data_IF_037217052658
#
_entry.id   IF_037217052658
#
_cell.length_a   1.000
_cell.length_b   1.000
_cell.length_c   1.000
_cell.angle_alpha   90.00
_cell.angle_beta   90.00
_cell.angle_gamma   90.00
#
_symmetry.space_group_name_H-M   'P 1'
#
loop_
_entity.id
_entity.type
_entity.pdbx_description
1 polymer ?
#
# COMPACT_ATOMS: atom_id res chain seq x y z
N UNK A 1 -34.47 -7.95 -9.14
CA UNK A 1 -34.31 -6.23 -8.59
C UNK A 1 -32.74 -5.63 -9.10
N UNK A 2 -33.31 -4.64 -9.65
CA UNK A 2 -31.77 -4.63 -9.96
C UNK A 2 -30.75 -4.17 -9.01
N UNK A 3 -29.19 -4.11 -9.52
CA UNK A 3 -28.95 -3.86 -8.00
C UNK A 3 -28.42 -2.15 -7.94
N UNK A 4 -29.20 -1.31 -9.02
CA UNK A 4 -29.67 0.19 -8.00
C UNK A 4 -30.83 0.39 -7.36
N UNK A 5 -31.66 -0.59 -7.43
CA UNK A 5 -32.29 -0.71 -6.79
C UNK A 5 -32.19 -0.85 -5.11
N UNK A 6 -31.81 -2.10 -5.28
CA UNK A 6 -31.14 -3.22 -3.97
C UNK A 6 -30.10 -1.62 -2.97
N UNK A 7 -29.17 -0.91 -4.10
CA UNK A 7 -28.16 0.17 -3.39
C UNK A 7 -29.14 1.46 -2.84
N UNK A 8 -29.97 1.53 -3.66
CA UNK A 8 -31.30 3.02 -3.14
C UNK A 8 -31.64 2.56 -1.65
N UNK A 9 -32.24 1.10 -1.48
CA UNK A 9 -33.11 0.91 0.20
C UNK A 9 -31.56 0.36 0.86
N UNK A 10 -30.44 0.37 0.49
CA UNK A 10 -29.17 0.07 1.09
C UNK A 10 -29.24 1.59 1.86
N UNK A 11 -28.74 2.71 0.48
CA UNK A 11 -28.48 4.04 1.36
C UNK A 11 -29.14 4.80 1.85
N UNK A 12 -30.75 4.86 1.65
CA UNK A 12 -31.71 5.26 2.88
C UNK A 12 -31.79 4.30 4.13
N UNK A 13 -30.95 3.34 4.55
CA UNK A 13 -31.25 2.53 5.66
C UNK A 13 -29.83 2.68 6.64
N UNK A 14 -28.76 3.49 5.97
CA UNK A 14 -27.89 3.80 6.30
C UNK A 14 -27.66 4.57 6.88
N UNK A 15 -26.54 4.47 7.87
CA UNK A 15 -26.37 5.56 8.95
C UNK A 15 -27.13 6.68 9.27
N UNK A 16 -28.68 5.87 9.98
CA UNK A 16 -29.82 6.81 10.41
C UNK A 16 -29.14 7.73 11.76
N UNK A 17 -28.33 6.96 12.78
CA UNK A 17 -27.91 8.02 13.74
C UNK A 17 -26.62 8.96 13.54
N UNK A 18 -26.13 9.04 12.34
CA UNK A 18 -25.15 9.80 11.64
C UNK A 18 -23.83 9.56 12.56
N UNK A 19 -23.77 8.64 12.98
CA UNK A 19 -22.26 8.11 13.63
C UNK A 19 -21.08 8.30 12.45
N UNK A 20 -21.30 8.06 11.72
CA UNK A 20 -20.46 7.55 10.06
C UNK A 20 -20.09 9.05 9.60
N UNK A 21 -21.33 9.72 9.89
CA UNK A 21 -21.24 10.90 9.35
C UNK A 21 -20.32 11.66 10.04
N UNK A 22 -20.26 11.59 11.40
CA UNK A 22 -19.53 12.02 12.28
C UNK A 22 -17.88 12.06 11.91
N UNK A 23 -17.79 11.01 12.17
CA UNK A 23 -16.60 10.28 11.68
C UNK A 23 -15.66 10.35 10.66
N UNK A 24 -16.47 10.63 9.54
CA UNK A 24 -15.70 10.94 8.02
C UNK A 24 -15.83 12.42 8.46
N UNK A 25 -16.44 12.95 8.80
CA UNK A 25 -16.16 14.44 9.27
C UNK A 25 -14.69 15.07 9.87
N UNK A 26 -14.74 14.52 11.35
CA UNK A 26 -13.16 14.07 11.74
C UNK A 26 -12.27 13.99 10.84
N UNK A 27 -12.40 12.71 10.35
CA UNK A 27 -11.40 11.78 9.16
C UNK A 27 -10.58 13.39 7.87
N UNK A 28 -12.03 13.95 7.87
CA UNK A 28 -11.66 15.14 6.32
C UNK A 28 -11.19 16.33 6.96
N UNK A 29 -11.49 16.42 8.61
CA UNK A 29 -10.94 17.99 9.00
C UNK A 29 -9.21 17.56 9.11
N UNK A 30 -9.01 17.00 9.66
CA UNK A 30 -7.37 15.90 9.93
C UNK A 30 -6.91 16.18 8.33
N UNK A 31 -7.68 15.36 6.94
CA UNK A 31 -6.94 15.70 6.03
C UNK A 31 -6.63 16.71 5.44
N UNK A 32 -7.68 17.79 5.70
CA UNK A 32 -7.31 19.74 5.44
C UNK A 32 -6.07 20.03 6.24
N UNK A 33 -6.04 19.27 7.78
CA UNK A 33 -5.02 19.70 8.65
C UNK A 33 -3.54 19.16 7.61
N UNK A 34 -3.47 18.34 7.35
CA UNK A 34 -2.65 17.36 6.92
C UNK A 34 -2.26 18.07 5.23
N UNK A 35 -2.98 18.69 4.55
CA UNK A 35 -2.78 19.49 2.82
C UNK A 35 -2.28 20.78 3.81
N UNK A 36 -2.70 21.35 5.05
CA UNK A 36 -2.24 22.62 5.39
C UNK A 36 -0.64 22.70 5.50
N UNK A 37 -0.17 21.32 6.45
CA UNK A 37 1.18 20.91 6.89
C UNK A 37 1.97 20.55 5.61
N UNK A 38 1.61 20.30 4.32
CA UNK A 38 2.18 19.25 3.18
C UNK A 38 1.58 20.41 2.58
N UNK A 39 2.03 21.55 1.54
CA UNK A 39 0.63 22.68 0.74
C UNK A 39 1.20 21.83 -0.49
N UNK A 40 1.41 20.68 -1.32
CA UNK A 40 2.32 20.45 -2.16
C UNK A 40 1.16 20.78 -3.27
N UNK A 41 0.05 20.53 -3.05
CA UNK A 41 -0.56 20.75 -4.08
C UNK A 41 -0.78 22.52 -4.84
N UNK A 42 -0.98 23.04 -3.68
CA UNK A 42 -1.14 25.02 -3.90
C UNK A 42 0.13 25.30 -3.97
N UNK A 43 1.39 24.65 -3.60
CA UNK A 43 3.09 25.06 -3.72
C UNK A 43 4.03 23.78 -4.01
N UNK A 44 3.70 23.41 -5.13
CA UNK A 44 5.13 22.34 -5.41
C UNK A 44 6.13 22.58 -5.21
N UNK A 45 6.37 24.17 -4.73
CA UNK A 45 7.94 23.78 -4.24
C UNK A 45 8.21 23.43 -3.12
N UNK A 46 7.33 23.56 -2.15
CA UNK A 46 7.31 23.04 -1.22
C UNK A 46 7.66 21.32 -1.11
N UNK A 47 7.65 20.72 -2.12
CA UNK A 47 7.87 19.59 -1.93
C UNK A 47 9.73 19.39 -1.86
N UNK A 48 10.53 20.50 -2.64
CA UNK A 48 11.91 20.29 -1.83
C UNK A 48 12.54 20.73 -1.09
N UNK A 49 11.40 21.19 0.31
CA UNK A 49 11.75 21.37 1.53
C UNK A 49 11.35 20.72 2.13
N UNK A 50 10.37 19.73 1.65
CA UNK A 50 10.34 18.07 2.38
C UNK A 50 11.40 17.62 3.29
N UNK A 51 11.58 17.92 4.57
CA UNK A 51 12.75 17.18 5.49
C UNK A 51 12.17 15.69 5.64
N UNK A 52 13.79 15.39 5.31
CA UNK A 52 13.56 13.93 5.41
C UNK A 52 13.18 13.11 6.77
N UNK A 53 13.08 13.86 7.60
CA UNK A 53 12.66 13.55 9.18
C UNK A 53 11.42 13.94 9.78
N UNK A 54 10.75 14.38 8.53
CA UNK A 54 9.10 14.87 8.04
C UNK A 54 8.42 12.81 7.94
N UNK A 55 9.45 12.41 7.09
CA UNK A 55 8.98 11.01 6.41
C UNK A 55 9.34 9.66 7.64
N UNK A 56 10.71 10.15 8.25
CA UNK A 56 11.20 9.10 9.38
C UNK A 56 12.21 9.87 10.45
N UNK A 57 12.06 9.78 11.43
CA UNK A 57 13.49 10.10 12.16
C UNK A 57 14.36 8.94 12.88
N UNK A 58 15.64 9.58 12.73
CA UNK A 58 16.51 8.39 13.22
C UNK A 58 16.69 8.50 14.08
N UNK A 59 16.70 9.18 15.31
CA UNK A 59 17.17 9.29 16.57
C UNK A 59 15.65 10.34 17.12
N UNK A 60 14.76 10.06 18.18
CA UNK A 60 14.77 8.51 18.04
C UNK A 60 14.31 7.96 16.79
N UNK A 61 14.50 6.64 16.63
CA UNK A 61 13.86 5.53 15.75
C UNK A 61 12.17 5.64 15.28
N UNK A 62 11.47 6.49 14.73
CA UNK A 62 10.20 6.53 14.93
C UNK A 62 9.60 7.02 13.24
N UNK A 63 8.38 6.97 13.32
CA UNK A 63 7.97 7.41 11.74
C UNK A 63 7.34 8.33 11.81
N UNK A 64 8.06 9.25 10.69
CA UNK A 64 8.01 11.00 10.96
C UNK A 64 6.20 11.59 10.66
N UNK A 65 6.05 12.43 10.57
CA UNK A 65 4.86 13.26 11.04
C UNK A 65 4.36 12.96 9.55
N UNK A 66 4.75 12.67 8.59
CA UNK A 66 3.83 12.87 7.11
C UNK A 66 3.52 11.00 6.79
N UNK A 67 4.20 9.70 7.31
CA UNK A 67 3.46 8.85 7.28
C UNK A 67 2.57 8.40 8.98
N UNK A 68 2.81 8.65 9.97
CA UNK A 68 1.87 9.15 10.67
C UNK A 68 0.79 9.81 10.56
N UNK A 69 0.77 10.54 10.67
CA UNK A 69 -0.86 10.82 9.25
C UNK A 69 -1.61 9.75 8.80
N UNK A 70 -0.91 9.17 7.68
CA UNK A 70 -1.75 8.24 6.65
C UNK A 70 -2.03 7.07 7.69
N UNK A 71 -0.94 6.73 8.48
CA UNK A 71 -1.20 5.40 9.04
C UNK A 71 -2.30 5.24 10.39
N UNK A 72 -2.48 6.83 11.29
CA UNK A 72 -3.47 6.98 12.13
C UNK A 72 -4.41 7.03 11.82
N UNK A 73 -5.01 7.90 10.54
CA UNK A 73 -6.18 8.50 9.79
C UNK A 73 -6.79 7.38 8.71
N UNK A 74 -5.93 6.39 7.41
CA UNK A 74 -6.44 5.56 7.13
C UNK A 74 -6.67 4.10 6.94
N UNK A 75 -5.77 3.37 8.23
CA UNK A 75 -5.82 2.15 8.57
C UNK A 75 -7.11 1.95 9.01
N UNK A 76 -7.68 1.23 7.96
CA UNK A 76 -9.37 0.40 8.24
C UNK A 76 -8.75 -0.97 9.22
N UNK A 77 -10.06 -1.22 10.01
CA UNK A 77 -9.77 -2.54 10.68
C UNK A 77 -9.00 -3.57 9.62
N UNK A 78 -8.10 -4.18 10.16
CA UNK A 78 -7.74 -5.36 9.20
C UNK A 78 -6.43 -4.83 8.35
N UNK A 79 -6.09 -3.85 8.39
CA UNK A 79 -5.32 -3.13 7.47
C UNK A 79 -4.11 -3.53 8.01
N UNK A 80 -2.83 -4.36 6.61
CA UNK A 80 -2.01 -4.64 7.69
C UNK A 80 -0.76 -3.65 8.32
N UNK A 81 -0.45 -3.69 9.26
CA UNK A 81 0.80 -2.45 9.76
C UNK A 81 1.67 -3.09 8.49
N UNK A 82 2.07 -1.39 7.83
CA UNK A 82 3.17 -1.13 6.97
C UNK A 82 4.77 -1.58 7.88
N UNK A 83 5.69 -2.28 7.29
CA UNK A 83 7.03 -2.55 7.71
C UNK A 83 8.03 -0.57 8.24
N UNK A 84 8.17 -0.36 9.41
CA UNK A 84 8.75 0.86 9.63
C UNK A 84 9.80 1.12 8.29
N UNK A 85 10.32 0.09 7.85
CA UNK A 85 11.20 0.36 6.73
C UNK A 85 10.95 0.57 5.71
N UNK A 86 10.39 0.53 5.42
CA UNK A 86 9.11 1.10 4.17
C UNK A 86 9.16 3.08 4.43
N UNK A 87 9.20 3.73 5.37
CA UNK A 87 9.11 4.76 5.77
C UNK A 87 11.15 5.22 6.14
N UNK A 88 12.09 4.51 6.71
CA UNK A 88 13.40 4.59 6.32
C UNK A 88 13.77 4.72 4.59
N UNK A 89 12.93 3.71 4.21
CA UNK A 89 13.53 3.51 2.59
C UNK A 89 12.87 5.05 2.06
N UNK A 90 11.74 5.82 2.21
CA UNK A 90 11.22 6.82 1.60
C UNK A 90 12.24 8.24 2.13
N UNK A 91 12.77 7.69 3.24
CA UNK A 91 13.42 8.73 3.72
C UNK A 91 15.24 8.70 3.18
N UNK A 92 15.68 7.63 2.83
CA UNK A 92 17.14 7.80 2.22
C UNK A 92 16.86 7.94 0.91
N UNK A 93 15.13 7.28 0.65
CA UNK A 93 15.31 7.79 -1.12
C UNK A 93 14.73 9.22 -1.45
N UNK A 94 14.58 10.34 -0.19
CA UNK A 94 14.15 11.00 -0.43
C UNK A 94 14.11 11.96 -2.01
N UNK A 95 14.74 11.78 -2.80
CA UNK A 95 14.92 12.80 -4.18
C UNK A 95 13.83 11.90 -4.68
N UNK A 96 13.54 10.54 -5.16
CA UNK A 96 12.59 9.94 -5.62
C UNK A 96 11.19 9.26 -5.21
N UNK A 97 11.33 10.06 -3.56
CA UNK A 97 10.21 10.00 -3.22
C UNK A 97 9.14 11.36 -3.34
N UNK A 98 10.24 12.24 -3.29
CA UNK A 98 9.77 14.04 -4.03
C UNK A 98 9.29 14.18 -5.47
N UNK A 99 9.89 13.43 -6.09
CA UNK A 99 9.17 13.03 -7.82
C UNK A 99 8.21 11.97 -7.60
N UNK A 100 7.81 11.19 -6.85
CA UNK A 100 6.85 10.29 -6.95
C UNK A 100 5.96 11.57 -6.69
N UNK A 101 5.86 12.25 -5.44
CA UNK A 101 4.64 13.80 -5.00
C UNK A 101 4.55 14.65 -6.04
N UNK A 102 5.68 14.96 -6.94
CA UNK A 102 5.28 15.57 -8.02
C UNK A 102 4.52 15.07 -9.02
N UNK A 103 4.75 13.91 -9.10
CA UNK A 103 3.63 12.91 -10.17
C UNK A 103 1.87 12.76 -9.47
N UNK A 104 2.21 12.80 -7.87
CA UNK A 104 0.89 12.61 -7.34
C UNK A 104 -0.44 14.07 -7.30
N UNK A 105 0.36 15.04 -7.20
CA UNK A 105 0.27 16.34 -7.15
C UNK A 105 0.06 17.12 -8.42
N UNK A 106 0.33 16.28 -9.62
CA UNK A 106 0.04 17.03 -10.74
C UNK A 106 -1.16 16.89 -11.48
N UNK A 107 -1.95 17.84 -12.12
CA UNK A 107 -3.20 17.40 -12.53
C UNK A 107 -3.53 17.57 -13.97
N UNK A 108 -2.13 17.59 -14.78
CA UNK A 108 -2.14 16.80 -15.74
C UNK A 108 -2.30 15.29 -16.15
N UNK A 109 -1.66 14.87 -15.09
CA UNK A 109 -1.69 13.36 -14.97
C UNK A 109 -2.79 12.61 -14.19
N UNK A 110 -3.25 11.45 -15.05
CA UNK A 110 -4.30 10.58 -14.48
C UNK A 110 -4.53 9.77 -13.48
N UNK A 111 -5.76 9.33 -12.85
CA UNK A 111 -5.33 8.74 -11.42
C UNK A 111 -4.18 7.32 -11.70
N UNK A 112 -4.60 6.60 -12.55
CA UNK A 112 -4.05 5.80 -13.60
C UNK A 112 -2.41 5.79 -13.27
N UNK A 113 -2.07 7.08 -14.23
CA UNK A 113 -0.40 7.43 -14.55
C UNK A 113 0.65 7.74 -12.90
N UNK A 114 -0.34 8.29 -12.15
CA UNK A 114 -0.49 8.14 -10.21
C UNK A 114 0.17 6.97 -9.66
N UNK A 115 -1.06 6.60 -10.01
CA UNK A 115 -0.37 4.76 -9.69
C UNK A 115 0.08 4.16 -10.32
N UNK A 116 0.48 3.88 -11.38
CA UNK A 116 1.91 3.50 -11.83
C UNK A 116 2.79 4.25 -12.00
N UNK A 117 3.25 5.39 -11.34
CA UNK A 117 4.30 6.00 -11.39
C UNK A 117 5.27 4.60 -10.74
N UNK A 118 6.82 4.71 -10.67
CA UNK A 118 7.59 4.23 -10.35
C UNK A 118 7.84 4.03 -9.17
N UNK A 119 7.01 3.89 -7.92
CA UNK A 119 6.59 3.63 -6.60
C UNK A 119 7.59 2.49 -6.14
N UNK A 120 7.71 1.27 -6.98
CA UNK A 120 8.71 0.19 -6.72
C UNK A 120 10.51 0.80 -6.43
N UNK A 121 10.80 1.89 -7.07
CA UNK A 121 12.40 2.00 -6.57
C UNK A 121 12.57 2.44 -5.27
N UNK A 122 11.41 2.64 -4.45
CA UNK A 122 11.40 3.03 -3.30
C UNK A 122 11.42 1.48 -2.31
N UNK A 123 11.96 0.95 -1.80
CA UNK A 123 11.69 -0.86 -1.05
C UNK A 123 10.38 -0.42 -0.66
N UNK A 124 9.71 -1.37 -0.49
CA UNK A 124 8.47 -1.96 -0.20
C UNK A 124 6.98 -1.02 -0.73
N UNK A 125 7.40 -0.27 -1.31
CA UNK A 125 6.24 0.76 -1.92
C UNK A 125 5.19 -0.21 -3.15
N UNK A 126 6.02 -0.77 -4.03
CA UNK A 126 5.80 -1.65 -5.07
C UNK A 126 4.87 -2.77 -5.01
N UNK A 127 4.40 -3.43 -4.20
CA UNK A 127 3.33 -4.79 -4.41
C UNK A 127 2.09 -4.90 -4.65
N UNK A 128 1.38 -4.15 -3.87
CA UNK A 128 -0.30 -3.41 -4.08
C UNK A 128 -0.24 -1.97 -4.28
N UNK A 129 0.49 -1.61 -4.29
CA UNK A 129 0.48 -0.10 -4.43
C UNK A 129 -0.23 0.71 -3.10
N UNK A 130 -0.31 0.06 -2.50
CA UNK A 130 -1.77 0.45 -1.48
C UNK A 130 -1.17 1.86 -0.79
N UNK A 131 0.03 2.11 -0.48
CA UNK A 131 0.53 2.99 0.01
C UNK A 131 0.82 4.67 -0.66
N UNK A 132 0.76 3.53 -2.09
CA UNK A 132 0.67 5.03 -2.92
C UNK A 132 -0.59 5.51 -3.34
N UNK A 133 -1.56 4.83 -2.90
CA UNK A 133 -2.64 5.12 -3.53
C UNK A 133 -3.59 5.91 -2.21
N UNK A 134 -3.33 5.78 -0.68
CA UNK A 134 -3.53 6.43 0.37
C UNK A 134 -2.99 7.75 0.00
N UNK A 135 -1.49 7.84 0.15
CA UNK A 135 -0.48 9.28 -0.57
C UNK A 135 -1.54 10.16 -1.44
N UNK A 136 -2.23 9.58 -2.86
CA UNK A 136 -2.86 9.77 -3.96
C UNK A 136 -4.14 10.44 -3.40
N UNK A 137 -4.96 9.75 -2.65
CA UNK A 137 -6.18 10.02 -2.12
C UNK A 137 -5.69 11.12 -1.29
N UNK A 138 -5.19 11.43 -0.25
CA UNK A 138 -4.62 12.54 0.42
C UNK A 138 -4.40 13.95 0.05
N UNK A 139 -3.63 14.20 -1.09
CA UNK A 139 -3.83 15.02 -2.28
C UNK A 139 -4.91 15.19 -3.05
N UNK A 140 -5.92 14.38 -3.49
CA UNK A 140 -6.81 14.73 -4.37
C UNK A 140 -8.10 14.71 -3.95
N UNK A 141 -8.20 14.23 -2.90
CA UNK A 141 -9.69 14.02 -2.13
C UNK A 141 -10.55 15.17 -2.25
N UNK A 142 -10.38 16.04 -2.53
CA UNK A 142 -11.06 17.69 -2.73
C UNK A 142 -11.59 17.41 -4.12
N UNK A 143 -11.04 16.71 -4.93
CA UNK A 143 -11.57 16.82 -6.37
C UNK A 143 -12.70 15.70 -6.70
N UNK A 144 -12.76 14.99 -5.81
CA UNK A 144 -13.92 13.77 -5.51
C UNK A 144 -13.68 12.56 -6.98
N UNK A 145 -12.26 12.72 -7.39
CA UNK A 145 -12.44 11.22 -8.39
C UNK A 145 -11.50 10.59 -7.92
N UNK A 146 -11.31 10.49 -6.35
CA UNK A 146 -10.58 9.10 -5.63
C UNK A 146 -11.41 9.01 -4.66
N UNK A 147 -11.25 7.11 -4.65
CA UNK A 147 -11.97 6.73 -3.70
C UNK A 147 -11.15 6.43 -2.94
N UNK A 148 -11.02 6.33 -1.65
CA UNK A 148 -10.22 5.62 -0.39
C UNK A 148 -10.20 4.05 -0.13
N UNK A 149 -10.65 3.26 -1.19
CA UNK A 149 -10.71 1.89 -1.48
C UNK A 149 -9.55 1.65 -2.54
N UNK A 150 -8.06 1.05 -1.28
CA UNK A 150 -6.82 1.06 -1.53
C UNK A 150 -6.58 -0.08 -2.09
N UNK A 151 -7.49 -1.64 -2.26
CA UNK A 151 -7.21 -2.33 -2.48
C UNK A 151 -8.02 -2.75 -4.45
N UNK A 152 -7.48 -3.26 -5.10
CA UNK A 152 -8.57 -3.17 -6.93
C UNK A 152 -9.40 -4.84 -6.36
N UNK A 153 -9.25 -5.26 -5.57
CA UNK A 153 -10.00 -6.88 -5.14
C UNK A 153 -11.12 -6.17 -4.44
N UNK A 154 -11.13 -5.49 -3.44
CA UNK A 154 -11.80 -4.55 -2.83
C UNK A 154 -12.89 -3.21 -3.68
N UNK A 155 -12.31 -3.23 -4.85
CA UNK A 155 -12.81 -2.17 -5.76
C UNK A 155 -13.82 -3.20 -6.99
N UNK A 156 -13.02 -4.33 -7.62
CA UNK A 156 -14.18 -4.94 -8.26
C UNK A 156 -15.13 -5.72 -7.15
N UNK A 157 -15.02 -5.87 -6.16
CA UNK A 157 -16.07 -6.33 -5.42
C UNK A 157 -17.17 -5.76 -5.09
N UNK A 158 -16.75 -4.35 -5.01
CA UNK A 158 -18.01 -3.38 -4.92
C UNK A 158 -18.63 -3.02 -6.31
N UNK A 159 -18.12 -3.16 -7.40
CA UNK A 159 -18.35 -3.05 -8.66
C UNK A 159 -19.47 -3.82 -9.26
N UNK A 160 -19.61 -4.96 -8.64
CA UNK A 160 -19.75 -6.00 -9.10
C UNK A 160 -21.32 -6.24 -8.36
N UNK A 161 -20.89 -5.84 -7.00
CA UNK A 161 -22.42 -5.31 -6.02
C UNK A 161 -23.29 -4.26 -6.57
N UNK A 162 -22.87 -3.24 -6.95
CA UNK A 162 -23.59 -1.84 -7.34
C UNK A 162 -23.58 -1.70 -8.87
N UNK A 163 -23.10 -1.91 -9.78
CA UNK A 163 -23.29 -1.81 -10.99
C UNK A 163 -24.15 -2.91 -11.52
N UNK A 164 -24.53 -2.70 -12.49
CA UNK A 164 -26.08 -3.69 -13.53
C UNK A 164 -25.21 -4.19 -14.53
N UNK A 165 -24.74 -3.72 -15.63
CA UNK A 165 -23.85 -3.74 -16.26
C UNK A 165 -22.50 -3.77 -16.34
N UNK A 166 -21.82 -4.92 -16.24
CA UNK A 166 -19.95 -5.00 -16.41
C UNK A 166 -19.73 -6.04 -17.66
N UNK A 167 -19.13 -5.59 -18.19
CA UNK A 167 -18.19 -6.17 -19.23
C UNK A 167 -16.82 -6.03 -19.65
N UNK A 168 -16.16 -5.12 -18.74
CA UNK A 168 -15.05 -4.57 -18.87
C UNK A 168 -14.09 -5.81 -18.48
N UNK A 169 -13.10 -6.43 -19.79
CA UNK A 169 -12.35 -7.12 -19.74
C UNK A 169 -11.04 -6.18 -19.18
N UNK A 170 -10.80 -6.45 -17.82
CA UNK A 170 -9.77 -5.80 -17.25
C UNK A 170 -7.98 -6.63 -16.97
N UNK A 171 -8.31 -7.88 -17.87
CA UNK A 171 -7.28 -8.55 -18.00
C UNK A 171 -5.84 -7.58 -18.68
N UNK A 172 -5.99 -7.15 -19.23
CA UNK A 172 -4.60 -6.35 -20.11
C UNK A 172 -4.42 -5.09 -19.31
N UNK A 173 -5.42 -4.23 -18.17
CA UNK A 173 -5.16 -3.17 -18.17
C UNK A 173 -4.09 -3.41 -15.99
N UNK A 174 -2.98 -2.39 -16.48
CA UNK A 174 -2.09 -2.04 -15.17
C UNK A 174 -3.19 -2.19 -14.29
N UNK A 175 -2.23 -2.19 -12.97
CA UNK A 175 -2.89 -1.96 -11.67
C UNK A 175 -3.45 -0.54 -11.48
N UNK A 176 -2.89 0.62 -12.31
CA UNK A 176 -3.26 1.97 -12.16
C UNK A 176 -4.85 2.32 -13.01
N UNK A 177 -4.79 1.14 -14.02
CA UNK A 177 -5.84 1.38 -14.94
C UNK A 177 -6.68 0.89 -14.50
N UNK A 178 -6.84 0.05 -13.98
CA UNK A 178 -7.67 -1.29 -13.41
C UNK A 178 -8.30 -0.10 -11.99
N UNK A 179 -7.46 0.42 -11.17
CA UNK A 179 -7.68 1.20 -10.46
C UNK A 179 -9.10 2.21 -10.47
N UNK A 180 -8.26 3.01 -11.80
CA UNK A 180 -8.74 4.12 -12.30
C UNK A 180 -10.40 4.25 -12.74
N UNK A 181 -10.65 2.36 -13.41
CA UNK A 181 -11.64 2.29 -13.86
C UNK A 181 -12.71 1.90 -13.14
N UNK A 182 -12.52 0.79 -12.18
CA UNK A 182 -13.31 0.93 -10.79
C UNK A 182 -13.49 2.14 -10.39
N UNK A 183 -12.60 3.01 -10.06
CA UNK A 183 -13.19 3.95 -9.42
C UNK A 183 -14.39 4.48 -9.56
N UNK A 184 -14.14 5.00 -11.15
CA UNK A 184 -14.70 5.75 -12.38
C UNK A 184 -16.39 5.06 -12.06
N UNK A 185 -16.20 3.98 -12.43
CA UNK A 185 -17.62 3.33 -12.62
C UNK A 185 -18.23 3.17 -11.17
N UNK A 186 -17.70 3.30 -10.04
CA UNK A 186 -18.50 3.18 -8.59
C UNK A 186 -18.58 4.54 -8.25
N UNK A 187 -18.41 5.68 -8.98
CA UNK A 187 -18.30 7.36 -8.66
C UNK A 187 -19.93 7.67 -9.57
N UNK A 188 -19.78 6.80 -11.06
CA UNK A 188 -20.72 6.80 -11.50
C UNK A 188 -21.95 6.47 -10.88
N UNK A 189 -22.08 5.11 -10.35
CA UNK A 189 -23.12 4.38 -9.49
C UNK A 189 -23.65 5.76 -8.70
N UNK A 190 -21.85 6.27 -7.36
CA UNK A 190 -22.54 6.63 -6.55
C UNK A 190 -23.65 8.24 -7.06
N UNK A 191 -23.23 8.65 -8.16
CA UNK A 191 -23.92 9.85 -8.74
C UNK A 191 -25.11 9.50 -9.28
N UNK A 192 -25.66 8.45 -9.83
CA UNK A 192 -26.65 8.06 -10.23
C UNK A 192 -27.54 8.32 -9.67
N UNK A 193 -27.79 8.09 -8.15
CA UNK A 193 -28.70 7.88 -7.24
C UNK A 193 -29.23 9.34 -6.34
N UNK A 194 -30.24 10.29 -6.03
CA UNK A 194 -30.41 11.41 -5.60
C UNK A 194 -29.78 11.79 -4.22
N UNK A 195 -29.89 10.10 -3.22
CA UNK A 195 -29.50 10.03 -1.88
C UNK A 195 -28.00 10.02 -2.19
N UNK A 196 -27.22 9.62 -2.68
CA UNK A 196 -25.47 9.17 -2.70
C UNK A 196 -24.68 10.23 -3.21
N UNK A 197 -25.84 11.19 -4.48
CA UNK A 197 -24.86 11.97 -5.01
C UNK A 197 -24.32 13.31 -4.68
N UNK A 198 -24.88 13.56 -3.32
CA UNK A 198 -24.22 14.73 -2.62
C UNK A 198 -23.43 13.72 -1.04
N UNK A 199 -23.28 12.69 -1.25
CA UNK A 199 -22.18 11.92 -0.43
C UNK A 199 -21.05 12.57 -0.74
N UNK A 200 -19.71 12.45 0.46
CA UNK A 200 -18.21 12.61 0.18
C UNK A 200 -17.81 11.02 -0.24
N UNK A 201 -16.56 11.19 -1.01
CA UNK A 201 -15.98 10.20 -1.48
C UNK A 201 -16.02 8.96 -0.20
N UNK A 202 -15.42 9.63 0.79
CA UNK A 202 -15.25 8.42 1.90
C UNK A 202 -16.01 7.96 2.59
N UNK A 203 -17.72 9.07 2.96
CA UNK A 203 -18.46 8.57 3.19
C UNK A 203 -19.46 7.25 2.42
N UNK A 204 -19.08 7.68 1.28
CA UNK A 204 -20.02 6.50 0.27
C UNK A 204 -19.06 5.13 0.02
N UNK A 205 -17.44 5.50 0.52
CA UNK A 205 -16.83 4.16 0.89
C UNK A 205 -17.06 3.24 1.89
N UNK A 206 -17.28 4.21 3.80
CA UNK A 206 -17.60 3.93 4.77
C UNK A 206 -18.97 2.91 4.27
N UNK A 207 -19.83 3.52 3.49
CA UNK A 207 -21.09 2.88 3.16
C UNK A 207 -20.81 1.55 2.57
N UNK A 208 -19.82 2.05 0.98
CA UNK A 208 -19.90 0.60 0.66
C UNK A 208 -19.43 -0.88 1.82
N UNK A 209 -18.26 -0.40 2.28
CA UNK A 209 -17.87 -1.73 3.37
C UNK A 209 -18.56 -2.05 3.69
N UNK A 210 -19.47 -1.25 4.67
CA UNK A 210 -20.76 -1.41 5.91
C UNK A 210 -21.40 -2.39 5.64
N UNK A 211 -21.87 -1.99 3.87
CA UNK A 211 -23.27 -2.81 3.29
C UNK A 211 -23.07 -4.33 2.47
N UNK A 212 -21.52 -4.09 1.83
CA UNK A 212 -21.27 -5.01 1.18
C UNK A 212 -19.56 -5.76 1.56
N UNK A 213 -19.21 -6.36 2.55
CA UNK A 213 -17.87 -6.15 3.20
C UNK A 213 -17.33 -7.48 2.49
N UNK A 214 -16.33 -6.86 1.58
CA UNK A 214 -15.15 -7.75 1.36
C UNK A 214 -15.19 -8.75 1.78
N UNK A 215 -14.58 -10.35 1.18
CA UNK A 215 -14.80 -11.74 1.57
C UNK A 215 -13.78 -11.55 2.47
N UNK A 216 -12.04 -10.76 2.63
CA UNK A 216 -11.50 -10.61 3.22
C UNK A 216 -11.65 -9.33 4.53
N UNK A 217 -12.35 -8.91 4.43
CA UNK A 217 -12.97 -8.01 5.88
C UNK A 217 -14.27 -8.73 6.67
N UNK A 218 -14.38 -10.13 6.73
CA UNK A 218 -14.82 -10.85 8.62
C UNK A 218 -14.21 -10.71 9.48
N UNK A 219 -14.55 -10.03 10.49
CA UNK A 219 -13.96 -10.10 11.81
C UNK A 219 -14.14 -11.44 12.00
N UNK A 220 -12.98 -12.18 12.45
CA UNK A 220 -12.39 -13.40 12.84
C UNK A 220 -13.65 -14.11 13.64
N UNK A 221 -14.71 -14.24 13.74
CA UNK A 221 -15.36 -15.08 14.18
C UNK A 221 -15.16 -16.53 14.91
N UNK A 222 -14.54 -16.54 16.03
CA UNK A 222 -15.01 -18.22 17.34
C UNK A 222 -14.93 -19.17 16.87
N UNK A 223 -14.16 -20.24 16.40
CA UNK A 223 -14.71 -20.99 16.02
C UNK A 223 -14.27 -21.16 14.41
N UNK A 224 -12.85 -21.40 13.51
CA UNK A 224 -12.85 -22.32 13.03
C UNK A 224 -11.05 -23.02 12.76
N UNK A 225 -10.77 -24.03 13.64
CA UNK A 225 -9.63 -24.25 13.31
C UNK A 225 -9.26 -24.57 11.66
N UNK A 226 -8.65 -23.66 11.16
CA UNK A 226 -7.58 -24.15 10.51
C UNK A 226 -6.46 -23.16 10.71
N UNK A 227 -5.78 -24.42 10.68
CA UNK A 227 -3.84 -23.45 10.19
C UNK A 227 -3.67 -22.96 9.00
N UNK A 228 -4.06 -22.23 8.65
CA UNK A 228 -3.37 -20.91 7.96
C UNK A 228 -2.41 -19.85 8.67
N UNK A 229 -1.33 -20.71 9.02
CA UNK A 229 0.23 -20.01 9.02
C UNK A 229 0.47 -19.03 8.24
N UNK A 230 0.15 -17.57 8.22
CA UNK A 230 0.44 -16.92 7.52
C UNK A 230 1.11 -16.14 7.78
N UNK A 231 2.34 -16.51 8.25
CA UNK A 231 3.78 -15.96 9.02
C UNK A 231 3.76 -14.62 7.62
N UNK A 232 3.66 -13.35 7.96
CA UNK A 232 4.19 -12.11 7.77
C UNK A 232 5.63 -11.92 8.35
N UNK A 233 5.96 -12.58 9.20
CA UNK A 233 7.39 -12.55 9.83
C UNK A 233 8.62 -12.96 8.56
N UNK A 234 9.31 -12.49 7.99
CA UNK A 234 10.54 -12.50 7.40
C UNK A 234 11.53 -13.30 8.45
N UNK A 235 11.29 -14.53 8.87
CA UNK A 235 12.17 -14.88 10.04
C UNK A 235 13.87 -14.37 10.00
N UNK A 236 14.29 -14.82 11.43
CA UNK A 236 15.78 -14.66 10.86
C UNK A 236 16.73 -15.24 9.98
N UNK A 237 15.78 -16.51 10.25
CA UNK A 237 16.91 -17.27 9.06
C UNK A 237 16.71 -17.26 7.62
N UNK A 238 15.13 -16.58 7.15
CA UNK A 238 15.24 -15.96 5.91
C UNK A 238 15.95 -14.99 5.64
N UNK A 239 16.03 -14.06 6.79
CA UNK A 239 17.14 -12.57 6.64
C UNK A 239 18.93 -13.49 6.87
N UNK A 240 19.31 -14.34 7.31
CA UNK A 240 20.41 -15.20 7.27
C UNK A 240 20.67 -15.79 5.86
N UNK A 241 19.48 -16.24 5.22
CA UNK A 241 19.69 -17.21 4.20
C UNK A 241 20.00 -15.94 2.91
N UNK A 242 19.22 -14.89 2.78
CA UNK A 242 19.37 -14.32 1.88
C UNK A 242 20.84 -13.47 2.16
N UNK A 243 21.27 -12.35 3.46
CA UNK A 243 22.68 -12.56 3.33
C UNK A 243 23.84 -13.64 3.03
N UNK A 244 23.69 -14.96 2.76
CA UNK A 244 24.57 -15.99 2.57
C UNK A 244 23.98 -16.43 1.42
N UNK A 245 23.00 -16.03 0.64
CA UNK A 245 23.17 -16.38 -1.12
C UNK A 245 23.83 -14.99 -1.68
N UNK A 246 23.47 -13.78 -1.03
CA UNK A 246 24.91 -12.68 -1.70
C UNK A 246 26.05 -13.07 -1.70
N UNK A 247 26.46 -13.07 -0.57
CA UNK A 247 28.16 -14.08 -0.50
C UNK A 247 28.33 -14.76 -1.35
N UNK A 248 27.41 -16.07 -1.61
CA UNK A 248 28.08 -16.92 -2.48
C UNK A 248 27.86 -16.34 -3.93
N UNK A 249 26.95 -15.21 -4.09
CA UNK A 249 27.06 -14.59 -5.84
C UNK A 249 28.41 -13.63 -5.75
N UNK A 250 28.62 -13.06 -4.49
CA UNK A 250 30.13 -12.26 -4.50
C UNK A 250 31.31 -13.15 -4.81
N UNK A 251 31.09 -14.29 -4.38
CA UNK A 251 32.45 -14.98 -4.24
C UNK A 251 32.42 -15.61 -6.01
N UNK A 252 31.48 -16.32 -6.26
CA UNK A 252 31.06 -16.99 -7.43
C UNK A 252 31.52 -15.61 -8.90
N UNK A 253 30.67 -14.09 -8.86
CA UNK A 253 31.13 -13.59 -9.55
C UNK A 253 32.91 -12.92 -9.82
N UNK A 254 33.59 -12.85 -8.52
CA UNK A 254 35.05 -13.08 -8.30
C UNK A 254 36.01 -13.78 -8.70
N UNK A 255 35.17 -15.32 -8.98
CA UNK A 255 36.06 -16.33 -9.59
C UNK A 255 36.39 -17.13 -8.44
N UNK A 256 36.25 -17.24 -6.90
CA UNK A 256 36.44 -17.38 -5.97
C UNK A 256 35.68 -19.08 -5.42
N UNK A 257 35.14 -19.05 -6.15
CA UNK A 257 34.09 -20.11 -6.12
C UNK A 257 33.32 -20.79 -7.54
N UNK A 258 33.00 -22.02 -7.88
CA UNK A 258 32.39 -22.32 -9.22
C UNK A 258 30.93 -22.19 -8.97
N UNK A 259 30.14 -22.97 -9.89
CA UNK A 259 29.02 -23.36 -9.67
C UNK A 259 28.33 -24.30 -9.02
N UNK A 260 29.45 -25.48 -8.72
CA UNK A 260 29.28 -26.76 -8.29
C UNK A 260 29.62 -26.59 -6.80
N UNK A 261 30.42 -25.75 -6.57
CA UNK A 261 30.59 -25.12 -4.91
C UNK A 261 29.47 -24.33 -4.72
N UNK A 262 29.26 -23.45 -5.99
CA UNK A 262 28.06 -22.57 -5.01
C UNK A 262 26.51 -23.11 -4.86
N UNK A 263 26.29 -24.52 -5.44
CA UNK A 263 25.44 -25.51 -5.11
C UNK A 263 25.37 -26.48 -3.54
N UNK A 264 26.87 -26.45 -3.68
CA UNK A 264 27.08 -27.82 -2.35
C UNK A 264 27.14 -26.56 -1.40
N UNK A 265 28.08 -25.28 -1.17
CA UNK A 265 27.87 -24.56 0.27
C UNK A 265 26.24 -23.99 0.44
N UNK A 266 25.45 -24.29 -0.78
CA UNK A 266 23.71 -23.38 -0.20
C UNK A 266 22.98 -24.65 0.03
N UNK A 267 23.34 -25.88 -0.47
CA UNK A 267 23.13 -27.39 0.51
C UNK A 267 23.55 -27.78 1.80
N UNK A 268 24.60 -27.48 2.17
CA UNK A 268 25.54 -27.57 3.36
C UNK A 268 24.42 -26.29 4.39
N UNK A 269 24.48 -24.79 3.94
CA UNK A 269 23.63 -24.29 4.92
C UNK A 269 21.98 -24.33 5.20
N UNK A 270 21.49 -24.80 3.83
CA UNK A 270 20.27 -25.10 4.18
C UNK A 270 19.72 -26.40 4.82
N UNK A 271 20.95 -27.67 4.99
CA UNK A 271 20.70 -28.74 5.94
C UNK A 271 21.36 -29.01 7.11
N UNK A 272 22.59 -28.24 7.39
CA UNK A 272 23.54 -28.25 9.08
C UNK A 272 23.27 -26.55 9.16
N UNK A 273 22.10 -26.22 10.35
CA UNK A 273 22.19 -25.15 10.46
C UNK A 273 23.08 -24.87 11.52
N UNK A 274 23.62 -25.83 12.25
CA UNK A 274 25.04 -25.62 13.46
C UNK A 274 25.91 -24.98 12.64
N UNK A 275 26.30 -25.18 11.56
CA UNK A 275 27.70 -25.51 11.03
C UNK A 275 27.56 -23.88 10.05
N UNK A 276 26.19 -22.75 9.90
CA UNK A 276 26.15 -22.07 9.04
C UNK A 276 26.97 -20.67 9.60
N UNK A 277 27.08 -20.28 10.62
CA UNK A 277 28.24 -19.40 10.90
C UNK A 277 29.43 -19.72 10.12
N UNK A 278 30.58 -21.17 10.95
CA UNK A 278 31.54 -21.42 10.40
C UNK A 278 31.56 -21.72 9.13
N UNK A 279 30.56 -21.48 8.24
CA UNK A 279 30.69 -21.88 6.83
C UNK A 279 30.88 -20.65 6.30
N UNK A 280 30.07 -19.49 6.77
CA UNK A 280 29.90 -18.33 6.65
C UNK A 280 31.12 -17.29 6.75
N UNK A 281 31.97 -17.76 7.83
CA UNK A 281 33.07 -17.11 7.85
C UNK A 281 34.37 -17.72 7.10
N UNK A 282 34.08 -19.01 7.11
CA UNK A 282 34.93 -19.43 5.83
C UNK A 282 35.19 -18.64 4.21
N UNK A 283 33.88 -18.91 4.12
CA UNK A 283 33.60 -18.32 2.43
C UNK A 283 34.32 -16.66 2.88
N UNK A 284 33.50 -15.56 3.78
CA UNK A 284 33.77 -14.73 3.92
C UNK A 284 35.67 -14.91 4.16
N UNK A 285 36.38 -15.45 4.29
CA UNK A 285 37.62 -15.11 4.59
C UNK A 285 37.96 -15.14 2.84
N UNK A 286 37.34 -16.31 2.05
CA UNK A 286 38.15 -15.97 0.33
C UNK A 286 38.09 -14.78 0.10
N UNK A 287 37.11 -13.60 0.71
CA UNK A 287 37.02 -12.54 0.12
C UNK A 287 38.23 -11.27 0.41
N UNK A 288 39.18 -11.68 1.75
CA UNK A 288 40.36 -11.35 2.01
C UNK A 288 41.27 -11.04 1.24
N UNK A 289 42.22 -9.91 1.31
CA UNK A 289 42.99 -9.44 -0.24
C UNK A 289 43.85 -10.63 0.22
N UNK A 290 44.55 -11.76 -0.53
CA UNK A 290 45.89 -12.70 -0.08
C UNK A 290 46.93 -11.70 0.14
N UNK A 291 47.33 -11.45 1.32
CA UNK A 291 48.59 -10.72 1.51
C UNK A 291 49.85 -11.76 1.08
#
# INVERSE_FOLDING_TARGET
MSKTNLMLEKANSFDKAGVIKHEVAIALGALKEFRQKFPFTENLASIEWLDPDKLFKVNPDEIGEFFSFLEKRFNQPGAPSLNSNVYRNARLQIKEFRNLLRTVVDDRKTLAQKVDAPWERIGGFGQDKALAKKIIYCFNSEKGVVLPIFSNQHLRHFTNRVVDYYSAQTKYLSLGQEYEHYTAELLKAKNSLPITKGWDTLYFTRFLYQTYPPPDSEPLGVNASSDRRIGFAVSNEQLELQGFMRLLGELQKQGKINGEQFRENRSIWMQQPSEREALTQRLKALLAPST
#
